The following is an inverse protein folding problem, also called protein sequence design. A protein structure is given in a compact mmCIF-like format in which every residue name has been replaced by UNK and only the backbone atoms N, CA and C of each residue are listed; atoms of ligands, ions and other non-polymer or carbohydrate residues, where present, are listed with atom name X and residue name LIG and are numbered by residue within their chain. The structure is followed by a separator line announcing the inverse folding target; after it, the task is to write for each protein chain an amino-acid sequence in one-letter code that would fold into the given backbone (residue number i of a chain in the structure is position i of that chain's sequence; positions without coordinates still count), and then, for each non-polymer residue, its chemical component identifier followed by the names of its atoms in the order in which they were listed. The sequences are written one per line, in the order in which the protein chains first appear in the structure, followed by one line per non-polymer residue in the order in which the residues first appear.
data_IF_487945107148
#
_entry.id   IF_487945107148
#
_cell.length_a   1.000
_cell.length_b   1.000
_cell.length_c   1.000
_cell.angle_alpha   90.00
_cell.angle_beta   90.00
_cell.angle_gamma   90.00
#
_symmetry.space_group_name_H-M   'P 1'
#
loop_
_entity.id
_entity.type
_entity.pdbx_description
1 polymer ?
#
# COMPACT_ATOMS: atom_id res chain seq x y z
N UNK A 1 -47.27 -30.43 55.83
CA UNK A 1 -47.29 -30.65 54.45
C UNK A 1 -47.84 -29.46 53.75
N UNK A 2 -48.02 -28.47 54.29
CA UNK A 2 -47.96 -27.44 53.55
C UNK A 2 -46.51 -26.24 53.26
N UNK A 3 -46.03 -26.33 54.17
CA UNK A 3 -44.69 -25.95 54.17
C UNK A 3 -43.94 -27.23 53.06
N UNK A 4 -43.93 -28.01 53.05
CA UNK A 4 -43.18 -28.66 51.80
C UNK A 4 -43.37 -28.79 50.50
N UNK A 5 -44.90 -28.28 50.19
CA UNK A 5 -45.43 -27.96 49.00
C UNK A 5 -44.87 -26.50 48.38
N UNK A 6 -44.70 -25.77 49.63
CA UNK A 6 -43.92 -24.14 49.18
C UNK A 6 -42.61 -24.89 49.00
N UNK A 7 -41.80 -25.58 49.87
CA UNK A 7 -40.28 -25.48 49.39
C UNK A 7 -40.40 -25.90 48.11
N UNK A 8 -40.94 -27.47 47.88
CA UNK A 8 -40.69 -27.49 46.16
C UNK A 8 -41.87 -26.33 45.23
N UNK A 9 -42.36 -25.74 45.51
CA UNK A 9 -42.83 -24.98 44.46
C UNK A 9 -41.78 -23.82 44.60
N UNK A 10 -41.04 -23.27 45.39
CA UNK A 10 -40.00 -22.60 45.32
C UNK A 10 -38.70 -23.17 44.48
N UNK A 11 -38.44 -24.43 44.65
CA UNK A 11 -36.99 -25.04 44.10
C UNK A 11 -37.77 -24.99 42.58
N UNK A 12 -38.77 -25.59 42.30
CA UNK A 12 -39.26 -25.42 41.15
C UNK A 12 -38.94 -24.07 39.95
N UNK A 13 -39.53 -23.14 40.78
CA UNK A 13 -39.34 -21.72 40.11
C UNK A 13 -38.11 -21.41 40.10
N UNK A 14 -36.73 -22.01 40.62
CA UNK A 14 -35.54 -21.57 40.74
C UNK A 14 -35.13 -22.71 39.51
N UNK A 15 -35.44 -23.32 39.44
CA UNK A 15 -34.77 -24.31 38.45
C UNK A 15 -35.45 -23.82 37.14
N UNK A 16 -36.80 -23.42 36.59
CA UNK A 16 -37.22 -22.88 35.50
C UNK A 16 -36.72 -21.25 35.14
N UNK A 17 -36.04 -20.52 35.98
CA UNK A 17 -34.95 -18.93 36.37
C UNK A 17 -33.79 -19.98 35.29
N UNK A 18 -33.32 -20.57 36.37
CA UNK A 18 -31.80 -21.18 35.90
C UNK A 18 -31.72 -21.76 34.06
N UNK A 19 -32.86 -22.63 33.73
CA UNK A 19 -33.08 -23.21 32.51
C UNK A 19 -33.95 -21.87 31.41
N UNK A 20 -34.23 -21.02 31.84
CA UNK A 20 -34.40 -19.81 31.12
C UNK A 20 -33.20 -18.51 31.06
N UNK A 21 -32.35 -18.88 31.75
CA UNK A 21 -30.97 -18.10 31.35
C UNK A 21 -29.97 -18.72 30.68
N UNK A 22 -30.26 -20.20 30.75
CA UNK A 22 -29.61 -20.75 30.08
C UNK A 22 -29.80 -20.85 28.38
N UNK A 23 -31.30 -20.32 28.12
CA UNK A 23 -31.57 -20.17 26.75
C UNK A 23 -31.59 -19.51 26.06
N UNK A 24 -31.12 -17.76 26.83
CA UNK A 24 -30.24 -16.49 26.57
C UNK A 24 -28.89 -16.63 26.10
N UNK A 25 -28.11 -17.67 26.36
CA UNK A 25 -26.37 -17.48 26.61
C UNK A 25 -25.97 -18.33 24.59
N UNK A 26 -27.12 -18.77 23.98
CA UNK A 26 -26.33 -19.26 23.02
C UNK A 26 -26.83 -18.00 21.52
N UNK A 27 -26.02 -17.16 22.08
CA UNK A 27 -25.31 -16.21 20.77
C UNK A 27 -24.64 -17.01 19.94
N UNK A 28 -25.03 -17.45 18.66
CA UNK A 28 -24.54 -18.59 18.03
C UNK A 28 -23.45 -17.23 16.86
N UNK A 29 -22.34 -16.85 17.34
CA UNK A 29 -21.27 -15.99 16.90
C UNK A 29 -20.86 -17.43 15.70
N UNK A 30 -21.39 -16.62 14.90
CA UNK A 30 -21.27 -17.05 12.97
C UNK A 30 -19.78 -16.53 12.95
N UNK A 31 -18.79 -17.49 12.56
CA UNK A 31 -17.74 -17.47 12.52
C UNK A 31 -17.72 -16.62 10.75
N UNK A 32 -17.06 -15.92 10.60
CA UNK A 32 -16.81 -15.54 9.48
C UNK A 32 -16.40 -16.51 8.56
N UNK A 33 -17.09 -16.47 7.34
CA UNK A 33 -17.27 -17.30 5.98
C UNK A 33 -15.79 -17.08 5.44
N UNK A 34 -15.05 -18.48 5.40
CA UNK A 34 -14.15 -18.87 4.84
C UNK A 34 -13.57 -17.86 3.48
N UNK A 35 -12.93 -16.85 3.49
CA UNK A 35 -12.58 -15.83 2.30
C UNK A 35 -11.70 -17.10 1.63
N UNK A 36 -11.67 -17.58 0.40
CA UNK A 36 -10.85 -17.97 -0.14
C UNK A 36 -10.68 -17.10 -1.06
N UNK A 37 -8.94 -16.56 -1.27
CA UNK A 37 -8.96 -15.39 -2.13
C UNK A 37 -7.60 -16.33 -3.45
N UNK A 38 -7.88 -16.66 -4.46
CA UNK A 38 -7.01 -16.56 -5.43
C UNK A 38 -5.91 -16.35 -5.81
N UNK A 39 -4.75 -15.60 -4.95
CA UNK A 39 -4.03 -15.29 -4.90
C UNK A 39 -2.65 -15.89 -4.17
N UNK A 40 -1.69 -15.67 -4.17
CA UNK A 40 -0.61 -16.11 -3.55
C UNK A 40 -0.22 -15.17 -2.04
N UNK A 41 -0.24 -13.97 -1.80
CA UNK A 41 -0.70 -13.56 -0.80
C UNK A 41 -1.80 -12.27 -0.77
N UNK A 42 -2.42 -12.33 0.67
CA UNK A 42 -3.59 -11.32 0.55
C UNK A 42 -3.82 -10.40 2.06
N UNK A 43 -4.22 -9.32 2.46
CA UNK A 43 -4.16 -9.05 3.19
C UNK A 43 -5.45 -7.71 3.55
N UNK A 44 -6.82 -7.73 4.66
CA UNK A 44 -6.95 -6.85 4.86
C UNK A 44 -7.43 -6.55 5.80
N UNK A 45 -7.01 -4.38 5.90
CA UNK A 45 -7.03 -4.07 7.24
C UNK A 45 -8.26 -3.13 7.29
N UNK A 46 -8.64 -2.86 8.65
CA UNK A 46 -9.44 -2.03 8.88
C UNK A 46 -8.84 -0.20 8.88
N UNK A 47 -8.59 0.29 8.07
CA UNK A 47 -8.04 1.34 7.85
C UNK A 47 -7.89 2.77 9.27
N UNK A 48 -8.80 2.62 9.92
CA UNK A 48 -9.24 3.40 11.06
C UNK A 48 -8.07 2.54 12.11
N UNK A 49 -8.36 1.40 12.41
CA UNK A 49 -8.04 0.34 13.77
C UNK A 49 -6.28 0.03 13.42
N UNK A 50 -6.35 0.29 12.29
CA UNK A 50 -5.07 -1.24 12.12
C UNK A 50 -5.66 -2.62 12.50
N UNK A 51 -6.94 -2.58 12.39
CA UNK A 51 -7.28 -4.39 12.69
C UNK A 51 -7.38 -5.74 11.39
N UNK A 52 -6.23 -6.40 11.28
CA UNK A 52 -6.56 -7.53 10.27
C UNK A 52 -7.63 -7.84 10.63
N UNK A 53 -8.56 -8.14 9.38
CA UNK A 53 -9.55 -8.56 9.22
C UNK A 53 -9.94 -9.83 8.36
N UNK A 54 -8.25 -10.21 8.01
CA UNK A 54 -8.38 -11.56 6.88
C UNK A 54 -6.61 -11.27 6.37
N UNK A 55 -5.92 -12.26 6.28
CA UNK A 55 -4.65 -12.59 5.69
C UNK A 55 -4.46 -13.58 5.40
N UNK A 56 -3.61 -14.08 4.41
CA UNK A 56 -3.00 -14.94 3.56
C UNK A 56 -1.83 -14.90 3.30
N UNK A 57 -0.64 -15.44 3.81
CA UNK A 57 0.83 -15.63 3.58
C UNK A 57 1.05 -13.96 3.82
N UNK A 58 0.49 -13.43 4.56
CA UNK A 58 0.90 -11.33 4.13
C UNK A 58 2.39 -10.81 4.37
N UNK A 59 2.74 -11.94 5.12
CA UNK A 59 4.57 -11.72 5.44
C UNK A 59 5.23 -12.20 4.26
N UNK A 60 4.51 -13.12 3.46
CA UNK A 60 5.25 -13.52 1.92
C UNK A 60 5.84 -11.98 1.55
N UNK A 61 7.42 -12.08 1.07
CA UNK A 61 7.83 -11.08 -0.19
C UNK A 61 7.87 -11.04 -0.85
N UNK A 62 7.19 -10.14 -1.83
CA UNK A 62 6.81 -10.32 -3.05
C UNK A 62 7.44 -9.14 -3.71
N UNK A 63 7.54 -9.13 -5.37
CA UNK A 63 7.59 -7.66 -5.80
C UNK A 63 6.54 -6.82 -6.01
N UNK A 64 6.47 -5.74 -5.83
CA UNK A 64 5.56 -5.21 -5.55
C UNK A 64 4.90 -4.43 -6.92
N UNK A 65 6.17 -4.38 -7.96
CA UNK A 65 6.00 -3.42 -9.43
C UNK A 65 5.60 -2.19 -8.90
N UNK A 66 4.18 -2.02 -9.79
CA UNK A 66 3.71 -0.64 -9.60
C UNK A 66 3.04 -0.14 -8.54
N UNK A 67 3.30 -1.20 -7.80
CA UNK A 67 2.96 -0.71 -6.05
C UNK A 67 3.69 0.15 -5.11
N UNK A 68 5.11 0.12 -5.87
CA UNK A 68 6.29 1.07 -5.23
C UNK A 68 6.08 2.50 -5.85
N UNK A 69 4.82 2.88 -6.48
CA UNK A 69 4.64 4.65 -7.09
C UNK A 69 3.97 4.98 -5.64
N UNK A 70 3.33 4.29 -5.16
CA UNK A 70 2.52 4.72 -3.68
C UNK A 70 3.46 5.75 -2.95
N UNK A 71 4.92 5.12 -2.71
CA UNK A 71 6.26 5.79 -2.04
C UNK A 71 6.16 6.97 -2.75
N UNK A 72 6.21 6.79 -4.17
CA UNK A 72 6.49 8.36 -4.69
C UNK A 72 5.28 9.32 -5.09
N UNK A 73 4.34 8.94 -5.14
CA UNK A 73 2.98 9.42 -4.55
C UNK A 73 3.05 10.26 -3.64
N UNK A 74 3.42 9.55 -2.23
CA UNK A 74 3.60 9.93 -1.05
C UNK A 74 4.65 10.92 -1.32
N UNK A 75 6.03 10.86 -1.24
CA UNK A 75 6.76 11.82 -1.51
C UNK A 75 6.89 12.97 -2.05
N UNK A 76 5.81 12.63 -3.23
CA UNK A 76 5.23 14.14 -3.84
C UNK A 76 4.42 14.70 -2.93
N UNK A 77 3.72 14.23 -2.52
CA UNK A 77 2.14 14.84 -1.76
C UNK A 77 3.05 15.67 -0.98
N UNK A 78 4.10 15.26 0.03
CA UNK A 78 4.97 15.66 0.90
C UNK A 78 5.55 16.77 0.84
N UNK A 79 6.25 16.42 -0.73
CA UNK A 79 7.19 17.99 -1.07
C UNK A 79 6.06 19.19 -1.52
N UNK A 80 4.86 18.92 -1.46
CA UNK A 80 3.62 19.72 -2.07
C UNK A 80 3.37 20.30 -0.59
N UNK A 81 3.16 19.38 0.21
CA UNK A 81 2.55 19.95 1.61
C UNK A 81 3.54 20.44 2.60
N UNK A 82 4.89 20.90 2.15
CA UNK A 82 6.28 21.36 2.45
C UNK A 82 5.96 22.83 1.75
N UNK A 83 5.59 22.79 0.85
CA UNK A 83 5.47 23.81 -0.17
C UNK A 83 6.88 23.87 -1.07
N UNK A 84 8.02 22.95 -0.66
CA UNK A 84 9.03 22.66 -1.71
C UNK A 84 8.58 22.70 -3.71
N UNK A 85 7.13 22.32 -3.98
CA UNK A 85 6.72 22.14 -5.41
C UNK A 85 5.42 22.49 -4.95
N UNK A 86 4.41 23.08 -5.68
CA UNK A 86 2.73 23.10 -6.02
C UNK A 86 2.76 22.58 -7.31
N UNK A 87 0.71 22.23 -7.22
CA UNK A 87 0.04 21.71 -8.20
C UNK A 87 0.66 22.14 -9.63
N UNK A 88 1.11 24.00 -9.74
CA UNK A 88 1.33 24.53 -11.20
C UNK A 88 3.02 24.64 -11.16
N UNK A 89 3.43 24.36 -10.56
CA UNK A 89 4.90 23.90 -10.58
C UNK A 89 5.63 23.14 -11.91
N UNK A 90 6.60 23.99 -12.80
CA UNK A 90 6.93 22.94 -14.35
C UNK A 90 7.72 22.39 -14.18
N UNK A 91 8.00 21.17 -14.76
CA UNK A 91 9.16 20.74 -15.43
C UNK A 91 9.47 20.51 -16.54
N UNK A 92 10.64 20.27 -16.92
CA UNK A 92 10.80 19.55 -18.56
C UNK A 92 11.13 18.52 -18.63
N UNK A 93 11.04 17.35 -19.11
CA UNK A 93 11.86 16.06 -19.37
C UNK A 93 12.74 15.92 -19.90
N UNK A 94 13.58 14.39 -18.87
CA UNK A 94 14.62 14.37 -19.24
C UNK A 94 15.02 13.74 -20.23
N UNK A 95 16.14 13.08 -20.61
CA UNK A 95 16.64 12.59 -21.78
C UNK A 95 16.07 10.64 -20.89
N UNK A 96 16.00 10.54 -19.96
CA UNK A 96 15.42 9.37 -19.39
C UNK A 96 14.60 9.04 -19.38
N UNK A 97 13.47 10.07 -19.21
CA UNK A 97 12.03 10.14 -18.75
C UNK A 97 11.70 9.67 -20.01
N UNK A 98 12.02 10.74 -21.11
CA UNK A 98 11.76 10.73 -22.53
C UNK A 98 11.98 9.29 -23.06
N UNK A 99 13.06 8.90 -23.21
CA UNK A 99 13.01 7.36 -23.51
C UNK A 99 12.19 6.17 -22.89
N UNK A 100 12.26 6.56 -21.53
CA UNK A 100 11.27 5.68 -20.66
C UNK A 100 9.80 5.80 -21.22
N UNK A 101 9.40 6.84 -22.31
CA UNK A 101 8.11 7.37 -22.47
C UNK A 101 7.74 6.77 -23.70
N UNK A 102 9.18 6.63 -24.46
CA UNK A 102 8.87 6.39 -25.87
C UNK A 102 8.63 4.61 -25.92
N UNK A 103 9.38 4.18 -25.00
CA UNK A 103 8.58 2.20 -25.49
C UNK A 103 7.27 2.38 -25.34
N UNK A 104 6.62 1.72 -26.57
CA UNK A 104 4.90 1.39 -26.26
C UNK A 104 5.02 -0.16 -25.24
N UNK A 105 5.81 -0.79 -24.43
CA UNK A 105 5.51 -1.61 -23.61
C UNK A 105 5.23 -1.61 -22.48
N UNK A 106 5.45 -0.04 -21.92
CA UNK A 106 5.51 0.27 -20.94
C UNK A 106 4.12 1.25 -20.94
N UNK A 107 3.79 1.08 -19.65
CA UNK A 107 2.68 2.42 -19.35
C UNK A 107 2.94 3.90 -19.55
N UNK A 108 2.23 4.34 -20.40
CA UNK A 108 2.64 5.60 -20.56
C UNK A 108 1.84 6.55 -21.20
N UNK A 109 1.27 7.86 -21.36
CA UNK A 109 0.93 8.97 -21.85
C UNK A 109 1.47 9.45 -23.19
N UNK A 110 2.91 9.27 -23.21
CA UNK A 110 3.74 9.87 -24.25
C UNK A 110 4.16 10.86 -24.09
N UNK A 111 4.73 11.64 -23.37
CA UNK A 111 6.03 12.63 -23.05
C UNK A 111 6.78 12.81 -24.16
N UNK A 112 6.84 14.30 -24.17
CA UNK A 112 7.31 15.01 -25.08
C UNK A 112 8.39 16.14 -24.91
N UNK A 113 9.87 15.61 -25.14
CA UNK A 113 11.19 16.78 -24.81
C UNK A 113 10.72 18.20 -24.88
N UNK A 114 11.62 18.80 -24.16
CA UNK A 114 11.87 20.26 -24.47
C UNK A 114 9.82 21.04 -24.29
N UNK A 115 9.09 20.00 -23.53
CA UNK A 115 7.67 20.71 -23.10
C UNK A 115 7.45 20.85 -21.99
N UNK A 116 7.13 21.61 -21.80
CA UNK A 116 6.58 22.13 -19.84
C UNK A 116 5.97 21.09 -19.47
N UNK A 117 5.60 20.51 -18.22
CA UNK A 117 4.44 19.42 -17.64
C UNK A 117 4.35 20.06 -16.23
N UNK A 118 3.01 20.15 -15.60
CA UNK A 118 2.66 20.70 -14.42
C UNK A 118 3.02 19.83 -13.77
N UNK A 119 3.34 19.59 -12.22
CA UNK A 119 3.09 18.53 -11.87
C UNK A 119 1.66 18.12 -11.33
N UNK A 120 0.57 18.95 -11.55
CA UNK A 120 -0.47 17.90 -12.09
C UNK A 120 -0.73 17.01 -12.92
N UNK A 121 -0.11 17.43 -13.89
CA UNK A 121 -0.27 16.68 -15.53
C UNK A 121 0.78 15.36 -15.07
N UNK A 122 1.76 15.32 -14.07
CA UNK A 122 2.60 14.41 -14.12
C UNK A 122 1.93 13.24 -13.71
N UNK A 123 1.30 14.15 -12.15
CA UNK A 123 0.68 13.54 -11.13
C UNK A 123 -0.11 12.63 -11.20
N UNK A 124 -1.14 13.20 -12.12
CA UNK A 124 -2.56 12.52 -13.05
C UNK A 124 -1.84 11.40 -13.61
N UNK A 125 -0.68 11.56 -14.56
CA UNK A 125 -0.56 10.06 -15.78
C UNK A 125 0.30 9.11 -14.85
N UNK A 126 0.70 9.28 -13.68
CA UNK A 126 1.32 8.22 -12.30
C UNK A 126 0.02 7.66 -11.87
N UNK A 127 -1.04 8.66 -11.37
CA UNK A 127 -1.65 8.04 -10.05
C UNK A 127 -2.83 7.43 -11.09
N UNK A 128 -3.22 7.90 -12.70
CA UNK A 128 -4.30 6.93 -13.25
C UNK A 128 -3.91 6.04 -13.97
N UNK A 129 -2.92 6.22 -14.69
CA UNK A 129 -2.16 5.18 -15.87
C UNK A 129 -1.42 4.65 -15.82
N UNK A 130 -0.41 5.04 -13.85
CA UNK A 130 0.83 4.24 -13.69
C UNK A 130 1.52 4.39 -14.78
N UNK A 131 1.83 5.60 -15.24
CA UNK A 131 3.16 5.81 -16.44
C UNK A 131 4.00 6.14 -15.44
N UNK A 132 5.14 5.28 -15.77
CA UNK A 132 6.70 5.23 -15.35
C UNK A 132 7.32 6.56 -15.65
N UNK A 133 7.43 7.22 -16.98
CA UNK A 133 8.08 8.66 -17.60
C UNK A 133 7.50 9.55 -16.42
N UNK A 134 6.67 9.53 -16.48
CA UNK A 134 5.87 10.28 -15.38
C UNK A 134 6.26 10.60 -14.01
N UNK A 135 6.63 9.23 -13.39
CA UNK A 135 7.27 8.82 -11.89
C UNK A 135 8.53 9.49 -11.97
N UNK A 136 9.64 9.04 -12.50
CA UNK A 136 10.76 9.14 -12.92
C UNK A 136 10.78 11.08 -12.88
N UNK A 137 9.90 11.41 -13.97
CA UNK A 137 9.87 13.12 -14.29
C UNK A 137 9.89 14.01 -12.62
N UNK A 138 8.93 12.93 -11.72
CA UNK A 138 8.18 13.57 -10.23
C UNK A 138 9.74 13.70 -9.19
N UNK A 139 10.44 12.16 -9.59
CA UNK A 139 11.14 11.90 -8.66
C UNK A 139 12.49 12.80 -8.75
N UNK A 140 12.60 13.22 -10.17
CA UNK A 140 13.69 13.67 -10.31
C UNK A 140 13.76 15.74 -10.26
N UNK A 141 12.06 15.95 -10.19
CA UNK A 141 11.97 17.12 -9.84
C UNK A 141 12.00 17.70 -8.66
N UNK A 142 11.36 16.59 -7.52
CA UNK A 142 11.38 16.36 -6.29
C UNK A 142 13.33 16.69 -5.56
N UNK A 143 13.41 15.70 -6.02
CA UNK A 143 15.41 15.48 -5.67
C UNK A 143 16.38 15.55 -6.32
N UNK A 144 16.04 16.03 -7.67
CA UNK A 144 17.28 16.45 -8.41
C UNK A 144 17.54 15.39 -9.50
N UNK A 145 17.52 14.21 -9.02
CA UNK A 145 17.84 12.66 -9.75
C UNK A 145 16.71 11.46 -9.15
N UNK A 146 16.43 10.55 -9.96
CA UNK A 146 15.87 9.19 -9.42
C UNK A 146 16.84 8.75 -8.31
N UNK A 147 18.43 8.89 -8.48
CA UNK A 147 18.94 8.20 -7.50
C UNK A 147 18.62 8.86 -6.09
N UNK A 148 18.77 9.86 -6.15
CA UNK A 148 18.34 10.81 -4.76
C UNK A 148 17.01 10.72 -4.11
N UNK A 149 15.93 10.31 -4.83
CA UNK A 149 14.45 10.01 -4.64
C UNK A 149 14.88 8.74 -4.16
N UNK A 150 15.32 7.76 -4.71
CA UNK A 150 15.06 6.31 -4.13
C UNK A 150 15.90 6.63 -2.75
N UNK A 151 17.26 7.45 -2.14
CA UNK A 151 17.48 7.41 -0.84
C UNK A 151 16.41 7.86 -0.31
N UNK A 152 15.60 8.82 -0.59
CA UNK A 152 14.26 9.33 0.11
C UNK A 152 13.51 8.64 0.45
N UNK A 153 13.29 7.84 -0.48
CA UNK A 153 11.88 6.43 -0.50
C UNK A 153 12.60 5.31 0.57
N UNK A 154 13.42 5.21 1.05
CA UNK A 154 14.24 4.31 2.04
C UNK A 154 14.36 4.80 3.65
N UNK A 155 14.63 6.05 3.47
CA UNK A 155 14.44 6.76 4.64
C UNK A 155 12.98 7.17 4.87
N UNK A 156 12.22 7.27 3.80
CA UNK A 156 10.90 7.40 4.42
C UNK A 156 10.36 6.34 5.46
N UNK A 157 10.76 4.53 4.25
CA UNK A 157 10.31 3.42 4.80
C UNK A 157 10.82 3.30 6.21
N UNK A 158 11.90 3.96 6.66
CA UNK A 158 12.45 4.05 8.10
C UNK A 158 11.60 4.50 8.91
N UNK A 159 11.22 5.62 8.49
CA UNK A 159 10.26 6.47 9.29
C UNK A 159 8.92 5.78 9.55
N UNK A 160 8.21 5.30 8.36
CA UNK A 160 7.12 3.97 8.34
C UNK A 160 7.22 3.22 9.30
N UNK A 161 8.18 2.88 9.70
CA UNK A 161 8.43 1.36 10.58
C UNK A 161 8.64 -0.08 9.97
N UNK A 162 8.45 0.27 8.07
CA UNK A 162 8.71 -0.67 7.02
C UNK A 162 9.65 -1.69 7.67
N UNK A 163 9.68 -3.24 7.81
CA UNK A 163 11.19 -3.94 8.59
C UNK A 163 11.89 -4.31 7.28
N UNK A 164 11.58 -4.84 6.46
CA UNK A 164 11.87 -5.75 5.51
C UNK A 164 11.71 -5.31 4.14
N UNK A 165 12.24 -4.03 3.38
CA UNK A 165 11.94 -3.27 2.52
C UNK A 165 13.50 -3.05 1.89
N UNK A 166 13.36 -2.09 -0.03
CA UNK A 166 14.44 -2.04 -0.01
C UNK A 166 13.29 -1.00 -1.19
N UNK A 167 14.07 0.27 -1.53
CA UNK A 167 13.35 0.82 -3.30
C UNK A 167 14.80 0.77 -3.81
N UNK A 168 14.62 0.74 -4.91
CA UNK A 168 15.76 0.56 -5.92
C UNK A 168 15.48 1.62 -7.00
N UNK A 169 13.77 1.71 -7.50
CA UNK A 169 13.67 2.76 -8.77
C UNK A 169 12.44 2.97 -7.90
N UNK A 170 11.72 4.59 -8.58
CA UNK A 170 10.59 5.15 -8.78
C UNK A 170 9.38 4.63 -8.87
N UNK A 171 9.67 3.98 -9.74
CA UNK A 171 8.59 3.33 -11.08
C UNK A 171 8.31 1.74 -10.43
N UNK A 172 9.07 0.99 -9.66
CA UNK A 172 8.88 -0.56 -9.91
C UNK A 172 8.85 -1.36 -11.18
N UNK A 173 9.52 -1.02 -12.18
CA UNK A 173 10.38 -1.29 -13.26
C UNK A 173 11.12 -2.45 -13.02
N UNK A 174 11.22 -3.97 -13.30
CA UNK A 174 12.23 -4.54 -13.41
C UNK A 174 14.15 -3.40 -13.46
N UNK A 175 14.90 -3.55 -13.43
CA UNK A 175 15.97 -2.91 -13.67
C UNK A 175 16.23 -3.66 -14.94
N UNK A 176 16.33 -4.98 -15.47
CA UNK A 176 16.18 -5.19 -16.65
C UNK A 176 15.66 -4.07 -18.01
N UNK A 177 14.34 -3.89 -17.22
CA UNK A 177 13.94 -3.14 -18.39
C UNK A 177 14.37 -1.56 -18.39
N UNK A 178 14.95 -1.37 -17.14
CA UNK A 178 15.33 0.12 -17.16
C UNK A 178 16.91 0.13 -17.86
N UNK A 179 17.20 -0.88 -18.58
CA UNK A 179 18.51 -0.74 -19.62
C UNK A 179 19.96 -0.77 -18.55
N UNK A 180 20.38 1.09 -18.89
CA UNK A 180 21.60 1.15 -18.18
C UNK A 180 20.93 2.48 -17.74
N UNK A 181 19.47 2.85 -17.73
CA UNK A 181 19.12 4.23 -16.36
C UNK A 181 18.48 3.79 -15.86
N UNK A 182 18.94 2.49 -14.47
CA UNK A 182 18.60 2.10 -13.56
C UNK A 182 19.64 2.85 -12.39
N UNK A 183 19.06 3.62 -10.53
CA UNK A 183 19.74 4.15 -10.22
C UNK A 183 21.00 3.78 -10.17
N UNK A 184 22.26 4.20 -10.08
CA UNK A 184 23.84 3.83 -9.45
C UNK A 184 23.72 2.68 -8.12
N UNK A 185 23.52 2.36 -7.82
CA UNK A 185 23.14 1.53 -6.80
C UNK A 185 21.94 0.10 -6.97
N UNK A 186 22.55 -1.39 -7.24
CA UNK A 186 21.83 -2.53 -7.44
C UNK A 186 21.17 -2.87 -8.32
N UNK A 187 22.54 -3.31 -9.06
CA UNK A 187 22.44 -4.12 -10.56
C UNK A 187 21.84 -5.47 -10.00
N UNK A 188 21.07 -6.33 -9.11
CA UNK A 188 20.17 -7.71 -8.99
C UNK A 188 19.54 -7.41 -7.96
N UNK A 189 19.07 -6.50 -7.47
CA UNK A 189 17.83 -6.31 -6.40
C UNK A 189 16.44 -6.01 -6.81
N UNK A 190 15.52 -6.71 -6.92
CA UNK A 190 13.87 -6.56 -7.09
C UNK A 190 13.34 -5.54 -5.64
N UNK A 191 12.77 -4.42 -5.81
CA UNK A 191 11.63 -4.27 -4.49
C UNK A 191 11.40 -5.51 -4.38
N UNK A 192 11.16 -5.41 -2.84
CA UNK A 192 10.56 -6.61 -2.21
C UNK A 192 10.27 -5.97 -0.45
N UNK A 193 8.64 -6.33 -0.70
CA UNK A 193 8.14 -5.70 0.54
C UNK A 193 6.79 -6.77 0.80
N UNK A 194 6.34 -6.92 2.15
CA UNK A 194 5.29 -7.74 2.64
C UNK A 194 4.36 -7.01 2.52
N UNK A 195 2.99 -7.40 2.75
CA UNK A 195 1.79 -6.67 2.66
C UNK A 195 1.33 -6.03 4.65
N UNK A 196 2.37 -7.24 5.24
CA UNK A 196 2.13 -6.31 6.26
C UNK A 196 2.64 -4.63 6.53
N UNK A 197 3.73 -4.56 5.78
CA UNK A 197 4.51 -3.35 6.03
C UNK A 197 3.70 -2.41 5.39
N UNK A 198 3.39 -2.44 4.06
CA UNK A 198 2.43 -1.68 3.14
C UNK A 198 1.43 -1.06 4.26
N UNK A 199 0.97 -1.67 5.17
CA UNK A 199 -0.29 -1.29 5.90
C UNK A 199 -0.06 -0.43 7.38
N UNK A 200 1.74 0.16 7.58
CA UNK A 200 1.86 0.20 9.25
C UNK A 200 2.04 1.88 8.71
N UNK A 201 1.77 2.74 7.47
CA UNK A 201 1.82 3.82 6.92
C UNK A 201 0.41 4.55 7.73
#
# INVERSE_FOLDING_TARGET
MIDIMKKASMLIMILMLMIATYSLTNVSVQAAENIEVEAESAIIVDAKTGKILFEKQSDLKLPPASMTKMMTEYLVLEAIKEGKINWDTTTQISDYAYWLSADPSFSGIGLIQDKNYTVRQLYEGMAIISDNATTVALAELVAGSEGEFVKMMNEKAVEMGLQEYKFVNSTGLSNLDLGENYPEAQSQMQIIYCQHDLLRC
#
